data_IF_644896450929
#
_entry.id   IF_644896450929
#
_cell.length_a   1.000
_cell.length_b   1.000
_cell.length_c   1.000
_cell.angle_alpha   90.00
_cell.angle_beta   90.00
_cell.angle_gamma   90.00
#
_symmetry.space_group_name_H-M   'P 1'
#
loop_
_entity.id
_entity.type
_entity.pdbx_description
1 polymer ?
#
# COMPACT_ATOMS: atom_id res chain seq x y z
N UNK A 1 -31.24 18.16 19.20
CA UNK A 1 -30.06 17.23 18.53
C UNK A 1 -28.99 17.38 19.20
N UNK A 2 -28.33 16.62 20.38
CA UNK A 2 -27.06 17.02 20.93
C UNK A 2 -25.76 17.31 19.88
N UNK A 3 -24.86 18.08 19.96
CA UNK A 3 -23.65 18.40 19.25
C UNK A 3 -23.59 16.88 18.70
N UNK A 4 -22.55 16.06 20.22
CA UNK A 4 -22.76 14.69 19.97
C UNK A 4 -23.30 13.88 19.30
N UNK A 5 -25.12 14.08 19.35
CA UNK A 5 -25.22 13.17 18.10
C UNK A 5 -24.93 13.22 16.80
N UNK A 6 -24.89 14.88 16.73
CA UNK A 6 -24.88 14.85 15.06
C UNK A 6 -23.61 14.67 14.80
N UNK A 7 -22.55 14.90 15.39
CA UNK A 7 -20.77 14.39 15.32
C UNK A 7 -20.62 12.85 14.80
N UNK A 8 -21.26 12.01 15.81
CA UNK A 8 -21.40 10.55 15.85
C UNK A 8 -21.95 10.32 14.34
N UNK A 9 -22.97 10.94 13.93
CA UNK A 9 -23.57 10.97 12.86
C UNK A 9 -22.72 11.07 11.49
N UNK A 10 -22.31 11.92 11.30
CA UNK A 10 -21.28 12.65 10.20
C UNK A 10 -20.10 11.51 10.65
N UNK A 11 -19.70 11.49 11.75
CA UNK A 11 -18.77 9.95 11.63
C UNK A 11 -19.01 9.01 10.67
N UNK A 12 -19.83 8.35 11.21
CA UNK A 12 -20.59 6.99 10.81
C UNK A 12 -20.76 7.18 9.13
N UNK A 13 -21.38 8.63 8.54
CA UNK A 13 -21.72 8.44 7.07
C UNK A 13 -19.89 8.71 7.03
N UNK A 14 -18.77 8.81 7.01
CA UNK A 14 -17.65 9.55 6.76
C UNK A 14 -17.16 7.96 6.68
N UNK A 15 -17.60 7.29 7.97
CA UNK A 15 -16.91 6.00 7.70
C UNK A 15 -17.35 5.03 5.93
N UNK A 16 -18.53 5.36 6.72
CA UNK A 16 -19.43 4.30 5.60
C UNK A 16 -19.18 5.22 3.66
N UNK A 17 -19.10 6.39 3.44
CA UNK A 17 -18.29 7.00 2.68
C UNK A 17 -17.25 6.65 1.84
N UNK A 18 -16.29 6.41 2.91
CA UNK A 18 -14.54 6.16 2.66
C UNK A 18 -14.36 4.86 2.28
N UNK A 19 -15.34 3.70 3.20
CA UNK A 19 -15.21 2.41 2.95
C UNK A 19 -15.73 1.95 1.04
N UNK A 20 -16.96 3.10 1.10
CA UNK A 20 -17.54 3.06 -0.25
C UNK A 20 -16.47 3.06 -1.29
N UNK A 21 -15.81 4.39 -1.06
CA UNK A 21 -14.94 5.01 -1.97
C UNK A 21 -13.63 4.20 -2.06
N UNK A 22 -12.77 3.43 -1.07
CA UNK A 22 -11.89 2.44 -0.50
C UNK A 22 -11.96 1.44 -1.58
N UNK A 23 -13.72 0.65 -1.11
CA UNK A 23 -13.23 -0.56 -1.54
C UNK A 23 -14.62 -0.76 -3.14
N UNK A 24 -14.79 0.05 -3.29
CA UNK A 24 -16.20 -0.11 -4.68
C UNK A 24 -15.57 1.03 -6.06
N UNK A 25 -15.15 1.72 -5.29
CA UNK A 25 -15.07 3.12 -6.38
C UNK A 25 -13.58 3.63 -7.05
N UNK A 26 -12.32 2.82 -6.36
CA UNK A 26 -11.24 2.97 -6.58
C UNK A 26 -10.89 2.28 -8.04
N UNK A 27 -10.99 2.87 -9.33
CA UNK A 27 -10.64 2.73 -10.71
C UNK A 27 -10.36 1.70 -11.05
N UNK A 28 -11.62 0.54 -11.17
CA UNK A 28 -11.73 -1.00 -11.80
C UNK A 28 -10.73 -0.61 -13.36
N UNK A 29 -9.30 -0.93 -13.50
CA UNK A 29 -9.18 -0.95 -14.68
C UNK A 29 -9.45 -2.74 -15.19
N UNK A 30 -10.46 -2.68 -15.83
CA UNK A 30 -10.94 -3.69 -16.55
C UNK A 30 -10.33 -4.06 -18.12
N UNK A 31 -8.64 -4.06 -17.37
CA UNK A 31 -7.42 -4.36 -18.80
C UNK A 31 -7.23 -5.66 -18.33
N UNK A 32 -6.73 -5.88 -19.47
CA UNK A 32 -5.80 -7.38 -19.74
C UNK A 32 -4.46 -7.56 -19.01
N UNK A 33 -4.22 -7.54 -17.76
CA UNK A 33 -3.14 -6.90 -16.69
C UNK A 33 -1.87 -8.63 -16.82
N UNK A 34 -2.50 -9.26 -17.68
CA UNK A 34 -1.80 -10.79 -18.16
C UNK A 34 -1.84 -11.60 -17.71
N UNK A 35 -0.56 -12.79 -17.24
CA UNK A 35 -0.75 -13.90 -16.45
C UNK A 35 -0.45 -13.58 -15.31
N UNK A 36 -0.60 -13.89 -13.85
CA UNK A 36 -0.22 -13.43 -12.87
C UNK A 36 1.04 -14.36 -12.14
N UNK A 37 2.23 -13.80 -11.57
CA UNK A 37 3.08 -14.45 -11.39
C UNK A 37 3.60 -14.46 -10.01
N UNK A 38 2.86 -13.59 -9.50
CA UNK A 38 3.20 -13.89 -7.91
C UNK A 38 2.41 -13.01 -7.26
N UNK A 39 1.87 -13.05 -5.97
CA UNK A 39 1.11 -12.04 -5.11
C UNK A 39 2.36 -11.35 -4.06
N UNK A 40 2.78 -10.57 -3.68
CA UNK A 40 3.92 -10.32 -2.68
C UNK A 40 2.73 -10.64 -1.24
N UNK A 41 3.49 -11.45 -0.53
CA UNK A 41 2.25 -11.38 1.00
C UNK A 41 2.57 -9.89 1.61
N UNK A 42 1.53 -9.84 3.10
CA UNK A 42 1.99 -8.59 3.50
C UNK A 42 2.77 -8.60 4.66
N UNK A 43 3.68 -7.58 5.12
CA UNK A 43 4.34 -7.40 6.38
C UNK A 43 3.68 -8.23 7.32
N UNK A 44 4.25 -9.66 7.81
CA UNK A 44 3.90 -10.44 9.24
C UNK A 44 3.83 -9.23 10.26
N UNK A 45 4.56 -8.22 10.42
CA UNK A 45 4.47 -7.74 11.74
C UNK A 45 3.61 -6.49 11.52
N UNK A 46 3.28 -5.43 10.27
CA UNK A 46 1.76 -4.94 9.48
C UNK A 46 0.66 -5.54 10.15
N UNK A 47 0.56 -7.49 9.61
CA UNK A 47 -0.44 -7.85 10.17
C UNK A 47 -0.48 -7.89 11.33
N UNK A 48 0.60 -8.56 12.01
CA UNK A 48 0.10 -8.82 13.27
C UNK A 48 -0.45 -7.60 14.35
N UNK A 49 0.08 -6.48 13.64
CA UNK A 49 0.12 -5.21 14.53
C UNK A 49 -1.81 -4.86 14.26
N UNK A 50 -2.33 -4.62 13.10
CA UNK A 50 -3.37 -4.33 12.89
C UNK A 50 -4.41 -5.33 13.53
N UNK A 51 -4.30 -7.06 13.65
CA UNK A 51 -4.91 -7.90 14.28
C UNK A 51 -4.98 -7.79 15.78
N UNK A 52 -3.76 -6.78 15.86
CA UNK A 52 -3.70 -6.51 17.46
C UNK A 52 -4.51 -5.40 18.10
N UNK A 53 -4.29 -4.47 17.15
CA UNK A 53 -5.70 -3.07 17.16
C UNK A 53 -7.02 -3.45 17.17
N UNK A 54 -7.64 -4.77 16.11
CA UNK A 54 -8.93 -5.17 15.45
C UNK A 54 -9.46 -5.76 17.09
N UNK A 55 -8.57 -6.88 17.49
CA UNK A 55 -8.92 -7.14 19.28
C UNK A 55 -9.16 -6.17 20.24
N UNK A 56 -7.92 -5.25 20.26
CA UNK A 56 -8.63 -3.73 21.12
C UNK A 56 -9.55 -3.77 20.61
N UNK A 57 -9.83 -2.76 19.23
CA UNK A 57 -11.44 -2.31 19.04
C UNK A 57 -12.80 -2.77 19.68
N UNK A 58 -12.67 -4.13 19.44
CA UNK A 58 -13.25 -5.21 19.42
C UNK A 58 -13.60 -5.19 21.54
N UNK A 59 -12.54 -5.37 22.54
CA UNK A 59 -12.12 -5.35 23.58
C UNK A 59 -13.01 -4.17 24.22
N UNK A 60 -12.69 -2.99 23.77
CA UNK A 60 -13.59 -1.92 23.89
C UNK A 60 -14.87 -1.63 23.90
N UNK A 61 -15.31 -1.94 22.17
CA UNK A 61 -16.57 -2.14 22.03
C UNK A 61 -17.39 -2.86 23.51
N UNK A 62 -17.27 -3.90 23.60
CA UNK A 62 -17.20 -5.26 24.99
C UNK A 62 -17.41 -4.48 25.95
N UNK A 63 -16.54 -3.58 26.67
CA UNK A 63 -16.21 -2.65 27.87
C UNK A 63 -17.30 -1.51 27.87
N UNK A 64 -17.78 -0.89 26.43
CA UNK A 64 -17.94 -0.03 26.72
C UNK A 64 -19.73 -0.63 26.49
N UNK A 65 -20.10 -1.37 25.51
CA UNK A 65 -21.06 -2.06 26.21
C UNK A 65 -21.78 -2.65 27.60
N UNK A 66 -21.00 -2.71 28.38
CA UNK A 66 -21.14 -3.02 29.44
C UNK A 66 -21.03 -2.03 30.87
N UNK A 67 -20.36 -1.00 30.76
CA UNK A 67 -20.51 0.26 31.35
C UNK A 67 -21.49 1.07 31.70
N UNK A 68 -21.94 1.01 29.89
CA UNK A 68 -23.63 1.83 29.47
C UNK A 68 -23.02 3.73 29.21
N UNK A 69 -21.51 3.23 28.64
CA UNK A 69 -20.80 5.32 28.64
C UNK A 69 -21.07 5.30 27.48
N UNK A 70 -21.87 6.63 27.31
CA UNK A 70 -21.99 7.03 25.93
C UNK A 70 -21.31 7.57 24.93
N UNK A 71 -20.35 7.63 25.67
CA UNK A 71 -19.74 8.13 24.12
C UNK A 71 -18.40 7.52 23.53
N UNK A 72 -19.25 6.96 22.29
CA UNK A 72 -18.43 6.28 21.31
C UNK A 72 -17.96 6.79 20.35
N UNK A 73 -17.85 8.23 20.48
CA UNK A 73 -16.84 9.39 19.46
C UNK A 73 -15.77 9.09 19.14
N UNK A 74 -14.83 9.19 20.24
CA UNK A 74 -13.47 8.91 20.39
C UNK A 74 -13.21 7.52 19.27
N UNK A 75 -14.21 6.01 19.35
CA UNK A 75 -13.71 5.14 18.94
C UNK A 75 -14.17 4.99 17.68
N UNK A 76 -15.38 5.96 17.50
CA UNK A 76 -15.71 6.19 15.86
C UNK A 76 -14.44 7.24 15.24
N UNK A 77 -13.72 8.39 15.62
CA UNK A 77 -12.48 8.76 15.23
C UNK A 77 -11.57 8.01 15.02
N UNK A 78 -11.22 7.23 15.98
CA UNK A 78 -9.92 5.73 15.64
C UNK A 78 -10.58 5.23 14.79
N UNK A 79 -12.01 4.22 14.68
CA UNK A 79 -12.01 3.52 13.30
C UNK A 79 -11.72 4.29 12.03
N UNK A 80 -12.37 5.55 12.02
CA UNK A 80 -12.02 6.48 11.03
C UNK A 80 -10.87 6.74 10.40
N UNK A 81 -9.97 7.20 11.15
CA UNK A 81 -8.44 7.47 11.22
C UNK A 81 -7.80 5.98 10.58
N UNK A 82 -8.19 4.39 11.10
CA UNK A 82 -7.31 3.39 10.54
C UNK A 82 -8.01 3.05 9.21
N UNK A 83 -9.09 3.21 9.00
CA UNK A 83 -9.91 3.22 7.42
C UNK A 83 -8.88 3.61 6.34
N UNK A 84 -8.82 5.29 7.00
CA UNK A 84 -8.15 6.22 5.92
C UNK A 84 -6.54 5.97 6.25
N UNK A 85 -6.30 5.86 6.82
CA UNK A 85 -4.48 5.82 6.42
C UNK A 85 -4.00 4.37 6.17
N UNK A 86 -4.97 3.46 6.32
CA UNK A 86 -4.27 1.81 6.40
C UNK A 86 -5.14 1.16 4.77
N UNK A 87 -5.29 1.47 3.72
CA UNK A 87 -5.50 0.66 2.59
C UNK A 87 -5.56 -0.98 2.73
N UNK A 88 -6.00 -1.26 3.96
CA UNK A 88 -6.27 -2.70 4.20
C UNK A 88 -6.81 -3.84 3.16
N UNK A 89 -7.09 -3.24 1.60
CA UNK A 89 -8.00 -3.74 1.15
C UNK A 89 -6.97 -4.19 0.14
N UNK A 90 -5.72 -3.46 -0.16
CA UNK A 90 -4.83 -4.04 -1.32
C UNK A 90 -3.44 -5.01 -0.84
N UNK A 91 -3.66 -5.57 -1.80
CA UNK A 91 -2.26 -6.67 -2.14
C UNK A 91 -1.77 -6.30 -3.14
N UNK A 92 -0.11 -6.24 -2.88
CA UNK A 92 0.56 -5.87 -4.28
C UNK A 92 0.63 -7.48 -5.10
N UNK A 93 0.38 -7.23 -6.54
CA UNK A 93 0.20 -8.03 -7.47
C UNK A 93 1.65 -8.07 -8.31
N UNK A 94 2.09 -9.01 -9.51
CA UNK A 94 2.78 -9.43 -9.95
C UNK A 94 2.41 -10.02 -10.99
N UNK A 95 2.62 -9.47 -12.22
CA UNK A 95 2.21 -10.25 -13.54
C UNK A 95 3.59 -10.37 -14.86
N UNK A 96 3.29 -10.92 -15.35
CA UNK A 96 4.16 -10.84 -16.95
C UNK A 96 3.81 -9.46 -17.62
N UNK A 97 3.21 -8.81 -17.32
CA UNK A 97 3.13 -7.54 -17.88
C UNK A 97 3.62 -6.47 -17.07
N UNK A 98 3.41 -6.67 -15.89
CA UNK A 98 3.30 -5.21 -15.07
C UNK A 98 3.38 -5.98 -13.70
N UNK A 99 3.37 -4.52 -12.77
CA UNK A 99 2.98 -4.89 -10.96
C UNK A 99 2.07 -3.58 -10.70
N UNK A 100 1.12 -4.06 -9.66
CA UNK A 100 0.58 -3.27 -9.13
C UNK A 100 -0.47 -3.45 -7.63
N UNK A 101 -1.74 -3.04 -7.44
CA UNK A 101 -2.31 -3.67 -6.35
C UNK A 101 -3.62 -4.16 -7.49
N UNK A 102 -3.90 -5.19 -6.47
CA UNK A 102 -5.18 -6.40 -6.20
C UNK A 102 -6.16 -5.52 -5.30
N UNK A 103 -7.53 -5.50 -5.36
CA UNK A 103 -7.83 -5.69 -4.27
C UNK A 103 -8.62 -7.08 -3.78
N UNK A 104 -8.45 -7.14 -2.60
CA UNK A 104 -9.07 -8.42 -1.59
C UNK A 104 -10.09 -8.87 -1.84
N UNK A 105 -11.43 -7.61 -1.98
CA UNK A 105 -12.81 -7.85 -1.68
C UNK A 105 -13.21 -8.19 -3.31
N UNK A 106 -13.04 -7.00 -4.61
CA UNK A 106 -12.87 -7.05 -6.02
C UNK A 106 -11.96 -7.33 -6.52
N UNK A 107 -11.99 -7.89 -7.61
CA UNK A 107 -10.98 -8.37 -8.47
C UNK A 107 -9.98 -6.87 -9.04
N UNK A 108 -10.55 -6.04 -8.53
CA UNK A 108 -10.00 -4.32 -9.43
C UNK A 108 -8.57 -4.63 -8.89
N UNK A 109 -8.17 -4.04 -9.94
CA UNK A 109 -6.49 -3.68 -9.73
C UNK A 109 -6.46 -2.13 -9.92
N UNK A 110 -5.57 -2.03 -9.61
CA UNK A 110 -5.33 -0.01 -8.96
C UNK A 110 -3.57 -0.07 -9.12
N UNK A 111 -3.50 1.05 -9.94
CA UNK A 111 -1.75 1.28 -9.56
C UNK A 111 -0.94 0.99 -10.33
N UNK A 112 -1.97 0.02 -11.53
CA UNK A 112 -0.91 -1.23 -11.88
C UNK A 112 0.13 -0.19 -13.18
N UNK A 113 1.69 -0.85 -13.45
CA UNK A 113 2.38 -0.32 -13.85
C UNK A 113 3.11 -1.52 -14.95
N UNK A 114 3.21 -1.03 -16.14
CA UNK A 114 3.64 -2.21 -17.38
C UNK A 114 5.32 -2.10 -16.70
N UNK A 115 5.81 -2.96 -17.13
CA UNK A 115 6.95 -2.80 -17.12
C UNK A 115 7.94 -2.57 -18.27
N UNK A 116 7.47 -1.32 -19.57
CA UNK A 116 7.84 -1.15 -20.34
C UNK A 116 8.03 0.23 -19.96
N UNK A 117 6.96 0.60 -19.22
CA UNK A 117 6.91 2.35 -18.75
C UNK A 117 8.09 2.10 -17.76
N UNK A 118 8.82 1.39 -16.93
CA UNK A 118 9.61 1.41 -16.00
C UNK A 118 10.84 1.64 -16.40
N UNK A 119 11.41 2.89 -16.10
CA UNK A 119 12.90 3.67 -16.46
C UNK A 119 14.11 3.11 -15.80
N UNK A 120 13.64 3.13 -14.38
CA UNK A 120 14.34 3.07 -13.88
C UNK A 120 14.25 2.22 -12.09
N UNK A 121 14.93 0.96 -11.91
CA UNK A 121 14.87 0.64 -10.10
C UNK A 121 16.00 0.24 -9.43
N UNK A 122 15.78 0.44 -8.47
CA UNK A 122 16.55 0.33 -7.47
C UNK A 122 16.84 -0.29 -6.02
N UNK A 123 17.46 -1.24 -5.55
CA UNK A 123 16.99 -1.30 -3.71
C UNK A 123 17.07 -0.29 -2.91
N UNK A 124 16.68 0.14 -2.15
CA UNK A 124 17.23 1.16 -0.85
C UNK A 124 18.53 0.80 -0.30
N UNK A 125 19.47 1.27 -0.17
CA UNK A 125 21.10 1.28 0.24
C UNK A 125 20.63 0.68 1.94
N UNK A 126 20.02 1.85 2.52
CA UNK A 126 19.74 1.30 4.28
C UNK A 126 18.24 0.01 4.27
N UNK A 127 17.62 0.23 3.38
CA UNK A 127 16.41 -0.66 4.01
C UNK A 127 16.58 -2.07 2.59
N UNK A 128 16.76 -3.19 3.40
CA UNK A 128 16.94 -4.26 2.47
C UNK A 128 15.92 -4.73 1.39
N UNK A 129 14.72 -4.80 1.52
CA UNK A 129 13.40 -4.73 1.21
C UNK A 129 12.50 -3.97 0.82
N UNK A 130 13.39 -2.57 0.67
CA UNK A 130 12.46 -1.40 0.02
C UNK A 130 13.16 -1.32 -1.28
N UNK A 131 12.12 -1.59 -2.28
CA UNK A 131 12.17 -1.42 -3.47
C UNK A 131 11.97 0.37 -3.92
N UNK A 132 12.71 0.65 -5.02
CA UNK A 132 12.58 2.08 -5.20
C UNK A 132 12.44 1.87 -7.12
N UNK A 133 11.23 2.04 -7.78
CA UNK A 133 11.17 2.14 -8.97
C UNK A 133 10.55 3.81 -9.61
N UNK A 134 11.21 4.18 -10.74
CA UNK A 134 11.00 5.21 -11.65
C UNK A 134 9.97 5.10 -12.65
N UNK A 135 8.81 5.53 -13.03
CA UNK A 135 8.32 5.00 -14.65
C UNK A 135 8.07 6.26 -15.16
N UNK A 136 7.39 6.19 -16.51
CA UNK A 136 6.68 7.51 -17.32
C UNK A 136 5.68 7.70 -17.30
N UNK A 137 4.94 8.01 -16.82
CA UNK A 137 3.21 7.65 -16.54
C UNK A 137 2.44 8.33 -18.82
N UNK A 138 1.72 7.74 -18.90
CA UNK A 138 1.04 8.12 -20.19
C UNK A 138 0.54 9.72 -20.28
N UNK A 139 1.03 10.38 -19.92
CA UNK A 139 1.27 11.96 -20.07
C UNK A 139 3.06 12.33 -19.97
N UNK A 140 3.45 11.61 -19.93
CA UNK A 140 5.37 12.06 -20.00
C UNK A 140 5.58 12.57 -18.97
N UNK A 141 5.32 12.44 -17.97
CA UNK A 141 5.56 13.06 -16.73
C UNK A 141 6.38 11.23 -15.51
N UNK A 142 7.13 11.55 -15.11
CA UNK A 142 8.08 10.72 -14.50
C UNK A 142 7.90 10.91 -12.94
N UNK A 143 6.99 9.67 -12.50
CA UNK A 143 6.81 9.61 -11.15
C UNK A 143 7.92 8.05 -10.37
N UNK A 144 8.39 8.63 -9.39
CA UNK A 144 8.95 7.83 -8.47
C UNK A 144 8.12 7.15 -7.33
N UNK A 145 8.15 5.34 -7.01
CA UNK A 145 7.35 4.55 -6.46
C UNK A 145 7.96 3.66 -5.24
N UNK A 146 8.02 3.23 -4.54
CA UNK A 146 8.23 2.96 -3.53
C UNK A 146 7.50 1.45 -3.07
N UNK A 147 8.34 0.16 -2.88
CA UNK A 147 7.43 -0.85 -2.67
C UNK A 147 8.14 -1.73 -1.69
N UNK A 148 7.54 -1.48 -0.51
CA UNK A 148 8.28 -2.98 0.52
C UNK A 148 7.89 -4.11 0.23
N UNK A 149 8.76 -4.99 -0.11
CA UNK A 149 8.80 -6.25 -0.14
C UNK A 149 9.33 -7.28 0.64
N UNK A 150 8.33 -7.73 1.48
CA UNK A 150 8.66 -8.76 2.27
C UNK A 150 10.17 -9.95 1.90
N UNK A 151 11.13 -10.23 3.16
CA UNK A 151 11.88 -10.85 2.91
C UNK A 151 11.87 -12.08 2.18
N UNK A 152 10.91 -12.69 2.68
CA UNK A 152 10.40 -13.60 2.23
C UNK A 152 10.28 -13.96 0.77
N UNK A 153 9.87 -12.83 -0.33
CA UNK A 153 9.52 -12.99 -1.49
C UNK A 153 10.49 -12.11 -2.25
N UNK A 154 11.64 -11.80 -1.78
CA UNK A 154 12.32 -10.87 -2.45
C UNK A 154 13.27 -11.40 -3.43
N UNK A 155 13.70 -12.68 -3.07
CA UNK A 155 14.60 -13.15 -4.35
C UNK A 155 14.05 -13.65 -5.33
N UNK A 156 12.61 -14.33 -4.93
CA UNK A 156 11.62 -14.48 -6.24
C UNK A 156 11.12 -13.44 -6.88
N UNK A 157 11.37 -12.04 -6.38
CA UNK A 157 11.11 -10.93 -7.10
C UNK A 157 11.93 -10.43 -7.80
N UNK A 158 13.13 -10.44 -6.96
CA UNK A 158 14.50 -10.33 -7.62
C UNK A 158 14.99 -10.88 -9.23
N UNK A 159 14.06 -12.43 -9.26
CA UNK A 159 13.97 -12.90 -10.60
C UNK A 159 13.34 -12.31 -11.64
N UNK A 160 11.92 -12.12 -10.92
CA UNK A 160 11.52 -11.42 -12.12
C UNK A 160 11.56 -9.76 -12.62
N UNK A 161 12.30 -9.10 -11.74
CA UNK A 161 12.63 -7.39 -12.08
C UNK A 161 13.92 -7.89 -12.89
N UNK A 162 14.83 -9.09 -12.93
CA UNK A 162 16.35 -9.31 -14.01
C UNK A 162 15.91 -9.90 -14.93
N UNK A 163 14.55 -10.42 -15.08
CA UNK A 163 13.71 -11.15 -16.35
C UNK A 163 13.23 -10.15 -17.26
N UNK A 164 12.50 -9.24 -16.28
CA UNK A 164 11.70 -7.79 -17.20
C UNK A 164 12.33 -6.35 -17.33
N UNK A 165 12.88 -6.28 -16.31
CA UNK A 165 13.80 -4.72 -15.84
C UNK A 165 15.48 -4.62 -16.41
N UNK A 166 15.66 -6.00 -16.50
CA UNK A 166 16.91 -5.94 -16.39
C UNK A 166 18.08 -4.55 -16.86
N UNK A 167 17.83 -3.66 -17.69
CA UNK A 167 18.24 -2.96 -18.78
C UNK A 167 17.78 -1.89 -17.89
N UNK A 168 16.79 -1.58 -16.81
CA UNK A 168 16.93 -0.47 -15.93
C UNK A 168 17.06 -0.14 -14.55
N UNK A 169 18.41 -1.37 -14.30
CA UNK A 169 18.71 -1.80 -13.00
C UNK A 169 19.61 -0.53 -13.08
N UNK A 170 19.56 -0.30 -11.99
CA UNK A 170 20.41 1.17 -11.00
C UNK A 170 21.10 0.58 -10.07
N UNK A 171 22.34 0.85 -9.83
CA UNK A 171 22.75 -0.12 -8.10
C UNK A 171 23.10 1.28 -7.53
N UNK A 172 22.30 1.32 -6.11
CA UNK A 172 22.48 2.56 -5.47
C UNK A 172 23.48 3.34 -4.27
N UNK A 173 24.13 1.78 -4.05
CA UNK A 173 25.49 1.72 -3.74
C UNK A 173 26.92 2.40 -4.42
N UNK A 174 26.42 2.69 -6.10
CA UNK A 174 27.66 3.27 -6.86
C UNK A 174 27.38 4.77 -6.83
N UNK A 175 26.07 5.35 -6.60
CA UNK A 175 26.06 7.00 -6.93
C UNK A 175 26.19 7.61 -5.59
N UNK A 176 26.33 6.76 -4.26
CA UNK A 176 26.83 7.59 -2.99
C UNK A 176 28.48 7.59 -3.51
N UNK A 177 28.90 6.53 -3.70
CA UNK A 177 30.71 6.98 -3.85
C UNK A 177 30.74 8.41 -4.88
N UNK A 178 30.08 8.73 -5.86
CA UNK A 178 30.38 9.53 -6.82
C UNK A 178 29.85 11.37 -6.39
N UNK A 179 28.83 11.39 -5.07
CA UNK A 179 28.59 12.42 -4.60
C UNK A 179 29.80 12.90 -3.93
N UNK A 180 29.88 11.58 -2.62
CA UNK A 180 31.46 11.92 -2.05
C UNK A 180 32.92 12.38 -2.80
N UNK A 181 32.69 11.80 -3.63
CA UNK A 181 34.34 12.10 -4.47
C UNK A 181 34.31 13.34 -5.30
N UNK A 182 32.82 14.35 -5.40
CA UNK A 182 32.70 15.47 -5.70
C UNK A 182 32.80 16.33 -4.57
N UNK A 183 32.73 16.59 -3.72
CA UNK A 183 32.67 17.24 -2.43
C UNK A 183 34.26 17.31 -1.74
N UNK A 184 34.89 16.83 -2.52
CA UNK A 184 36.35 16.71 -1.88
C UNK A 184 37.50 16.99 -3.19
N UNK A 185 36.95 18.34 -3.89
CA UNK A 185 37.76 18.86 -5.34
C UNK A 185 37.07 20.12 -4.55
#
# INVERSE_FOLDING_TARGET
MKFEQILQIVLVIAIIIQFFYSFILGRKQDKDIGNKLMILKRSAVKQSFILLLMIGIVFYMLYAFIKDTTSNTALLIIIYFLISIYDFTKLKIVTDKGMGNKSLYNNSIYNFIYWEDITKWEWHPKHPNLLFFTFSNKKGKTDRRDWDIPSSDKEKFEIILNKYLKHAFVDSSLENKNHDSKKNK
#
